data_IF_652148381701
#
_entry.id   IF_652148381701
#
_cell.length_a   1.000
_cell.length_b   1.000
_cell.length_c   1.000
_cell.angle_alpha   90.00
_cell.angle_beta   90.00
_cell.angle_gamma   90.00
#
_symmetry.space_group_name_H-M   'P 1'
#
loop_
_entity.id
_entity.type
_entity.pdbx_description
1 polymer ?
#
# COMPACT_ATOMS: atom_id res chain seq x y z
N UNK A 1 36.75 -30.56 18.50
CA UNK A 1 35.49 -31.10 18.22
C UNK A 1 35.99 -30.57 16.45
N UNK A 2 36.15 -31.77 15.46
CA UNK A 2 36.91 -30.97 14.37
C UNK A 2 36.01 -31.22 13.74
N UNK A 3 35.59 -29.28 13.31
CA UNK A 3 34.64 -29.31 11.76
C UNK A 3 35.42 -29.48 10.82
N UNK A 4 35.00 -30.87 10.37
CA UNK A 4 35.34 -31.28 9.14
C UNK A 4 34.71 -30.45 8.41
N UNK A 5 34.49 -29.16 7.78
CA UNK A 5 34.23 -28.63 6.14
C UNK A 5 33.97 -29.27 5.33
N UNK A 6 32.92 -30.05 5.35
CA UNK A 6 32.71 -31.07 4.36
C UNK A 6 32.47 -30.19 2.81
N UNK A 7 33.67 -30.24 1.81
CA UNK A 7 33.72 -30.08 0.51
C UNK A 7 32.45 -30.42 -0.12
N UNK A 8 31.98 -29.87 -0.38
CA UNK A 8 30.56 -30.42 -1.35
C UNK A 8 31.10 -30.48 -3.18
N UNK A 9 30.85 -31.21 -4.01
CA UNK A 9 31.23 -31.39 -5.30
C UNK A 9 30.38 -30.41 -6.13
N UNK A 10 30.95 -29.98 -7.26
CA UNK A 10 30.09 -29.64 -8.35
C UNK A 10 28.60 -29.78 -8.38
N UNK A 11 28.95 -31.15 -8.74
CA UNK A 11 27.75 -32.46 -8.96
C UNK A 11 26.58 -32.63 -7.64
N UNK A 12 27.11 -32.58 -6.42
CA UNK A 12 26.10 -32.39 -5.28
C UNK A 12 26.01 -30.93 -5.20
N UNK A 13 26.20 -30.12 -5.01
CA UNK A 13 25.91 -28.56 -5.25
C UNK A 13 24.63 -28.29 -6.27
N UNK A 14 24.48 -28.78 -7.28
CA UNK A 14 24.17 -28.53 -8.45
C UNK A 14 22.40 -29.60 -7.98
N UNK A 15 22.63 -30.77 -8.08
CA UNK A 15 21.70 -31.68 -7.27
C UNK A 15 20.79 -30.92 -6.13
N UNK A 16 21.52 -30.34 -5.40
CA UNK A 16 21.23 -29.92 -3.88
C UNK A 16 20.53 -28.37 -4.28
N UNK A 17 20.99 -27.86 -5.45
CA UNK A 17 20.18 -26.75 -5.28
C UNK A 17 18.84 -26.91 -6.54
N UNK A 18 19.04 -27.86 -7.08
CA UNK A 18 17.84 -28.36 -7.89
C UNK A 18 18.34 -27.11 -9.25
N UNK A 19 19.52 -27.22 -9.99
CA UNK A 19 20.03 -26.41 -10.86
C UNK A 19 20.87 -27.27 -11.87
N UNK A 20 20.61 -26.91 -12.98
CA UNK A 20 21.69 -27.38 -14.08
C UNK A 20 22.99 -26.98 -14.14
N UNK A 21 24.37 -28.10 -14.20
CA UNK A 21 25.26 -27.74 -13.88
C UNK A 21 25.74 -26.67 -15.07
N UNK A 22 25.48 -25.83 -16.27
CA UNK A 22 25.52 -25.12 -16.66
C UNK A 22 24.95 -23.73 -16.41
N UNK A 23 23.98 -23.72 -15.46
CA UNK A 23 23.47 -22.46 -15.00
C UNK A 23 24.49 -21.84 -13.30
N UNK A 24 24.46 -23.34 -12.87
CA UNK A 24 25.76 -23.06 -11.42
C UNK A 24 27.16 -22.49 -11.97
N UNK A 25 27.75 -23.01 -13.23
CA UNK A 25 28.30 -22.47 -13.79
C UNK A 25 28.72 -21.33 -14.08
N UNK A 26 27.32 -20.51 -14.41
CA UNK A 26 27.15 -18.82 -15.13
C UNK A 26 27.08 -18.40 -13.59
N UNK A 27 26.57 -18.40 -12.33
CA UNK A 27 26.31 -18.09 -11.89
C UNK A 27 27.70 -17.69 -10.41
N UNK A 28 28.62 -19.43 -10.57
CA UNK A 28 29.77 -18.83 -10.05
C UNK A 28 30.65 -17.80 -10.76
N UNK A 29 30.55 -17.82 -12.32
CA UNK A 29 31.24 -16.75 -12.69
C UNK A 29 30.42 -15.62 -12.66
N UNK A 30 29.68 -15.16 -12.15
CA UNK A 30 28.89 -13.64 -12.27
C UNK A 30 29.38 -13.09 -10.60
N UNK A 31 29.38 -14.42 -9.98
CA UNK A 31 30.50 -14.64 -8.28
C UNK A 31 31.90 -13.81 -8.48
N UNK A 32 32.33 -14.93 -9.36
CA UNK A 32 34.00 -14.65 -9.15
C UNK A 32 34.23 -13.21 -10.23
N UNK A 33 33.55 -12.80 -10.71
CA UNK A 33 33.54 -11.45 -11.42
C UNK A 33 33.46 -10.18 -10.98
N UNK A 34 32.98 -10.54 -9.53
CA UNK A 34 32.30 -9.59 -8.32
C UNK A 34 33.03 -9.71 -7.30
N UNK A 35 34.66 -10.65 -7.31
CA UNK A 35 35.79 -10.57 -6.38
C UNK A 35 35.22 -11.72 -5.27
N UNK A 36 34.32 -12.82 -5.78
CA UNK A 36 34.27 -13.64 -4.80
C UNK A 36 34.85 -14.81 -5.13
N UNK A 37 35.54 -15.30 -4.26
CA UNK A 37 36.49 -16.54 -4.12
C UNK A 37 36.31 -17.78 -3.83
N UNK A 38 36.06 -18.74 -4.68
CA UNK A 38 35.73 -20.15 -4.58
C UNK A 38 37.12 -20.74 -3.64
N UNK A 39 36.72 -21.45 -2.77
CA UNK A 39 38.18 -22.59 -3.06
C UNK A 39 38.64 -23.92 -3.80
N UNK A 40 39.95 -23.55 -4.08
CA UNK A 40 40.58 -24.62 -5.73
C UNK A 40 41.14 -25.57 -4.83
N UNK A 41 40.66 -26.82 -5.21
CA UNK A 41 41.91 -27.94 -5.19
C UNK A 41 42.94 -28.07 -6.15
N UNK A 42 43.98 -28.78 -5.52
CA UNK A 42 45.00 -28.39 -6.37
C UNK A 42 45.60 -28.79 -7.82
N UNK A 43 44.20 -29.25 -8.55
CA UNK A 43 43.90 -29.73 -9.58
C UNK A 43 42.91 -28.39 -10.69
N UNK A 44 43.16 -26.95 -9.65
CA UNK A 44 42.16 -26.24 -9.94
C UNK A 44 41.01 -26.00 -9.99
N UNK A 45 39.98 -27.55 -9.32
CA UNK A 45 38.65 -27.65 -9.62
C UNK A 45 37.89 -27.12 -8.44
N UNK A 46 36.61 -26.09 -8.45
CA UNK A 46 36.10 -25.56 -7.80
C UNK A 46 35.55 -26.62 -6.60
N UNK A 47 36.18 -26.16 -5.07
CA UNK A 47 35.72 -26.95 -3.87
C UNK A 47 34.49 -25.80 -3.62
N UNK A 48 32.92 -26.53 -3.35
CA UNK A 48 32.65 -25.56 -2.71
C UNK A 48 31.95 -26.13 -0.99
N UNK A 49 32.28 -24.98 -0.10
CA UNK A 49 31.85 -25.52 1.27
C UNK A 49 30.39 -25.06 1.12
N UNK A 50 30.52 -25.61 2.32
CA UNK A 50 28.38 -25.10 3.44
C UNK A 50 28.30 -23.80 3.28
N UNK A 51 28.90 -22.36 3.30
CA UNK A 51 29.32 -21.18 3.11
C UNK A 51 29.00 -21.31 1.85
N UNK A 52 29.70 -21.68 0.55
CA UNK A 52 28.94 -21.33 -0.75
C UNK A 52 27.89 -21.90 -1.02
N UNK A 53 27.12 -22.90 -0.40
CA UNK A 53 26.06 -23.27 -0.69
C UNK A 53 24.60 -22.42 -0.14
N UNK A 54 25.02 -21.68 0.50
CA UNK A 54 24.21 -20.36 1.37
C UNK A 54 23.88 -19.34 0.38
N UNK A 55 25.50 -19.09 0.08
CA UNK A 55 25.37 -18.27 -0.80
C UNK A 55 24.91 -18.12 -1.91
N UNK A 56 25.03 -19.16 -2.61
CA UNK A 56 24.17 -19.90 -4.37
C UNK A 56 22.45 -20.21 -3.88
N UNK A 57 22.08 -20.42 -2.92
CA UNK A 57 20.94 -20.37 -2.14
C UNK A 57 20.41 -19.09 -2.20
N UNK A 58 21.00 -18.13 -1.36
CA UNK A 58 20.85 -16.89 -1.82
C UNK A 58 20.65 -15.95 -3.17
N UNK A 59 21.37 -16.18 -3.97
CA UNK A 59 21.53 -16.08 -5.48
C UNK A 59 20.20 -16.10 -6.31
N UNK A 60 19.96 -17.59 -5.81
CA UNK A 60 18.78 -18.40 -6.76
C UNK A 60 17.72 -17.44 -6.37
N UNK A 61 17.41 -17.52 -5.18
CA UNK A 61 16.22 -16.76 -4.81
C UNK A 61 16.26 -15.11 -5.03
N UNK A 62 17.23 -14.35 -5.59
CA UNK A 62 17.35 -13.63 -6.22
C UNK A 62 17.24 -13.22 -7.50
N UNK A 63 17.50 -14.15 -8.04
CA UNK A 63 17.64 -14.74 -9.87
C UNK A 63 16.20 -14.36 -10.13
N UNK A 64 15.63 -16.02 -9.27
CA UNK A 64 14.18 -16.71 -9.61
C UNK A 64 13.05 -15.93 -9.06
N UNK A 65 13.05 -15.10 -7.89
CA UNK A 65 11.96 -14.42 -7.37
C UNK A 65 12.00 -12.57 -8.04
N UNK A 66 12.76 -12.18 -8.09
CA UNK A 66 13.22 -10.91 -8.70
C UNK A 66 13.18 -10.73 -10.03
N UNK A 67 13.46 -11.75 -10.73
CA UNK A 67 14.37 -11.78 -12.08
C UNK A 67 15.80 -10.55 -12.09
N UNK A 68 15.70 -10.37 -11.33
CA UNK A 68 17.16 -9.68 -11.09
C UNK A 68 18.37 -10.48 -11.98
N UNK A 69 19.22 -9.15 -12.91
CA UNK A 69 19.95 -9.21 -13.57
C UNK A 69 21.20 -10.22 -12.97
N UNK A 70 22.06 -11.36 -13.27
CA UNK A 70 23.05 -11.98 -12.99
C UNK A 70 23.97 -11.31 -12.14
N UNK A 71 24.42 -10.37 -12.70
CA UNK A 71 25.73 -9.71 -12.17
C UNK A 71 25.25 -8.51 -10.83
N UNK A 72 24.11 -7.66 -11.05
CA UNK A 72 23.60 -7.48 -9.80
C UNK A 72 23.22 -7.87 -8.88
N UNK A 73 22.71 -9.27 -9.21
CA UNK A 73 22.46 -9.82 -8.07
C UNK A 73 24.06 -10.69 -7.27
N UNK A 74 24.83 -10.78 -8.08
CA UNK A 74 26.02 -11.08 -7.75
C UNK A 74 27.04 -10.16 -6.74
N UNK A 75 26.35 -8.62 -7.24
CA UNK A 75 27.14 -7.72 -6.53
C UNK A 75 26.19 -8.00 -5.14
N UNK A 76 25.29 -7.92 -4.93
CA UNK A 76 24.47 -8.05 -3.74
C UNK A 76 24.85 -8.81 -2.52
N UNK A 77 25.26 -9.96 -3.14
CA UNK A 77 25.55 -11.04 -2.61
C UNK A 77 26.92 -10.92 -2.29
N UNK A 78 28.22 -10.40 -3.45
CA UNK A 78 29.47 -10.27 -2.39
C UNK A 78 29.25 -9.34 -1.61
N UNK A 79 28.68 -8.48 -1.66
CA UNK A 79 28.66 -7.50 -0.66
C UNK A 79 27.96 -7.73 0.94
N UNK A 80 27.19 -8.85 0.56
CA UNK A 80 26.63 -9.13 2.04
C UNK A 80 27.18 -10.65 2.29
N UNK A 81 27.75 -10.69 2.02
CA UNK A 81 28.59 -12.62 2.21
C UNK A 81 30.13 -12.67 2.00
N UNK A 82 30.59 -11.91 0.94
CA UNK A 82 32.04 -11.68 0.45
C UNK A 82 33.19 -11.50 1.93
N UNK A 83 32.21 -10.68 2.23
CA UNK A 83 33.66 -10.09 3.67
C UNK A 83 33.09 -11.11 4.77
N UNK A 84 33.37 -12.11 5.08
CA UNK A 84 33.80 -12.85 6.19
C UNK A 84 32.28 -13.74 7.24
N UNK A 85 30.97 -13.11 6.88
CA UNK A 85 29.54 -13.04 7.61
C UNK A 85 29.30 -13.91 7.74
N UNK A 86 29.97 -15.43 8.04
CA UNK A 86 29.58 -16.74 8.47
C UNK A 86 29.80 -16.60 9.96
N UNK A 87 30.79 -16.04 10.57
CA UNK A 87 31.23 -16.78 11.88
C UNK A 87 30.44 -15.97 12.99
N UNK A 88 29.46 -14.63 12.69
CA UNK A 88 28.25 -14.19 13.36
C UNK A 88 27.33 -13.83 12.90
N UNK A 89 26.33 -14.43 13.90
CA UNK A 89 24.88 -14.40 14.25
C UNK A 89 24.53 -12.80 14.06
N UNK A 90 23.69 -12.42 13.76
CA UNK A 90 22.98 -11.37 14.17
C UNK A 90 24.05 -9.95 14.70
N UNK A 91 24.74 -8.86 13.82
CA UNK A 91 25.10 -8.30 14.29
C UNK A 91 25.97 -7.07 12.61
N UNK A 92 24.94 -6.00 12.61
CA UNK A 92 25.26 -5.39 11.69
C UNK A 92 26.90 -4.51 11.91
N UNK A 93 27.64 -5.18 11.25
CA UNK A 93 29.15 -4.85 10.93
C UNK A 93 29.23 -3.85 10.26
N UNK A 94 29.46 -2.68 10.83
CA UNK A 94 29.75 -1.30 9.88
C UNK A 94 31.80 -1.30 9.46
N UNK A 95 31.68 -1.99 8.27
CA UNK A 95 33.54 -1.69 7.87
C UNK A 95 34.38 -0.62 8.20
N UNK A 96 34.65 -0.48 9.49
CA UNK A 96 35.42 0.86 9.32
C UNK A 96 36.21 1.62 8.58
N UNK A 97 35.52 2.32 7.19
CA UNK A 97 36.08 3.27 6.33
C UNK A 97 35.82 4.44 6.98
N UNK A 98 36.88 4.86 7.96
CA UNK A 98 36.51 6.35 8.80
C UNK A 98 36.30 7.68 7.84
N UNK A 99 36.91 7.35 6.76
CA UNK A 99 36.88 8.91 5.90
C UNK A 99 35.79 8.63 4.79
N UNK A 100 35.65 7.90 4.34
CA UNK A 100 34.03 7.46 3.53
C UNK A 100 32.57 7.36 4.20
N UNK A 101 32.75 6.67 5.58
CA UNK A 101 31.83 6.42 6.56
C UNK A 101 31.35 8.25 6.88
N UNK A 102 32.39 8.44 7.12
CA UNK A 102 31.91 10.83 7.38
C UNK A 102 30.98 11.39 6.73
N UNK A 103 31.97 10.91 4.93
CA UNK A 103 31.09 11.68 3.97
C UNK A 103 29.46 10.88 3.75
N UNK A 104 29.26 9.58 3.63
CA UNK A 104 28.02 8.72 3.41
C UNK A 104 27.24 9.07 5.33
N UNK A 105 27.67 9.12 6.42
CA UNK A 105 27.09 9.53 7.74
C UNK A 105 26.28 11.08 6.95
N UNK A 106 27.06 11.98 6.90
CA UNK A 106 26.55 13.31 6.36
C UNK A 106 25.61 13.16 4.89
N UNK A 107 25.66 12.61 4.16
CA UNK A 107 25.03 12.31 2.93
C UNK A 107 23.71 11.70 3.57
N UNK A 108 23.85 10.76 4.34
CA UNK A 108 22.29 10.08 5.40
C UNK A 108 21.95 10.79 6.11
N UNK A 109 22.52 11.82 6.99
CA UNK A 109 22.54 12.63 7.88
C UNK A 109 21.19 13.80 7.18
N UNK A 110 21.64 14.17 5.58
CA UNK A 110 21.12 15.24 4.82
C UNK A 110 19.66 14.74 3.89
N UNK A 111 19.71 12.82 3.77
CA UNK A 111 18.50 12.86 3.43
C UNK A 111 17.33 12.36 4.05
N UNK A 112 17.98 12.09 5.83
CA UNK A 112 17.32 12.18 6.80
C UNK A 112 16.37 13.12 7.47
N UNK A 113 17.20 13.94 7.35
CA UNK A 113 16.37 15.66 7.29
C UNK A 113 15.89 16.31 6.10
N UNK A 114 15.76 15.70 4.97
CA UNK A 114 14.68 15.76 4.09
C UNK A 114 13.49 14.97 4.44
N UNK A 115 13.99 13.41 4.90
CA UNK A 115 12.91 12.57 4.97
C UNK A 115 12.15 13.24 5.95
N UNK A 116 12.50 13.93 7.37
CA UNK A 116 11.78 14.08 8.68
C UNK A 116 11.16 15.64 7.77
N UNK A 117 11.74 16.35 7.28
CA UNK A 117 11.01 17.72 6.51
C UNK A 117 9.83 17.52 6.18
N UNK A 118 9.91 16.63 4.90
CA UNK A 118 9.17 15.65 4.36
C UNK A 118 7.67 15.04 5.07
N UNK A 119 7.99 14.21 6.18
CA UNK A 119 6.87 13.99 6.95
C UNK A 119 6.03 14.87 7.70
N UNK A 120 7.14 15.90 7.90
CA UNK A 120 6.28 17.40 8.44
C UNK A 120 5.46 17.69 7.90
N UNK A 121 6.09 18.00 6.56
CA UNK A 121 5.07 18.82 5.24
C UNK A 121 3.77 17.83 5.06
N UNK A 122 3.75 16.43 5.02
CA UNK A 122 2.75 15.21 4.71
C UNK A 122 1.56 15.79 5.91
N UNK A 123 2.22 15.60 7.14
CA UNK A 123 1.71 15.84 8.42
C UNK A 123 0.84 16.88 8.87
N UNK A 124 1.30 18.25 8.05
CA UNK A 124 0.99 19.65 7.96
C UNK A 124 -0.12 19.41 6.59
N UNK A 125 0.02 18.48 5.47
CA UNK A 125 -1.44 18.43 4.95
C UNK A 125 -2.08 17.54 5.42
N UNK A 126 -1.87 16.11 5.75
CA UNK A 126 -3.05 15.26 6.63
C UNK A 126 -4.10 16.38 7.55
N UNK A 127 -3.26 17.60 8.08
CA UNK A 127 -4.15 18.31 9.52
C UNK A 127 -5.04 19.30 8.23
N UNK A 128 -4.48 19.88 7.53
CA UNK A 128 -5.32 20.36 6.70
C UNK A 128 -6.62 20.25 6.24
N UNK A 129 -6.26 18.83 5.27
CA UNK A 129 -7.63 17.95 4.75
C UNK A 129 -8.18 17.31 5.85
N UNK A 130 -7.76 17.23 7.04
CA UNK A 130 -8.60 16.66 8.10
C UNK A 130 -9.76 17.89 8.92
N UNK A 131 -9.07 18.82 8.58
CA UNK A 131 -9.85 20.52 8.61
C UNK A 131 -10.69 20.62 7.84
N UNK A 132 -10.32 20.67 6.80
CA UNK A 132 -11.30 20.62 5.37
C UNK A 132 -12.24 19.71 5.22
N UNK A 133 -12.09 18.35 5.57
CA UNK A 133 -13.18 17.25 5.99
C UNK A 133 -14.32 17.85 6.78
N UNK A 134 -13.75 18.40 8.14
CA UNK A 134 -14.46 18.73 9.03
C UNK A 134 -15.27 20.16 8.62
N UNK A 135 -14.63 21.02 8.01
CA UNK A 135 -15.85 22.07 7.48
C UNK A 135 -17.11 21.33 6.44
N UNK A 136 -16.37 20.36 5.28
CA UNK A 136 -17.30 20.03 4.28
C UNK A 136 -18.31 19.47 5.23
N UNK A 137 -18.12 18.61 6.26
CA UNK A 137 -19.24 17.28 6.61
C UNK A 137 -20.12 18.52 7.31
N UNK A 138 -19.71 19.74 8.06
CA UNK A 138 -20.69 20.78 8.45
C UNK A 138 -21.70 21.79 7.49
N UNK A 139 -20.63 21.76 6.71
CA UNK A 139 -21.92 22.07 5.02
C UNK A 139 -22.97 21.41 4.47
N UNK A 140 -22.42 20.08 4.69
CA UNK A 140 -23.29 19.09 4.46
C UNK A 140 -24.88 19.03 5.36
N UNK A 141 -23.86 18.62 6.70
CA UNK A 141 -25.11 18.75 7.91
C UNK A 141 -25.73 19.98 7.55
N UNK A 142 -25.31 21.66 7.09
CA UNK A 142 -26.15 22.91 6.92
C UNK A 142 -27.56 22.83 6.07
N UNK A 143 -26.87 22.11 4.91
CA UNK A 143 -27.55 21.97 3.56
C UNK A 143 -28.61 21.07 4.04
N UNK A 144 -28.50 19.77 4.63
CA UNK A 144 -29.39 18.59 4.98
C UNK A 144 -30.61 19.13 5.84
N UNK A 145 -30.19 19.87 6.70
CA UNK A 145 -31.00 20.69 7.66
C UNK A 145 -31.90 21.66 6.74
N UNK A 146 -31.51 22.81 6.11
CA UNK A 146 -32.48 23.48 4.76
C UNK A 146 -33.32 22.72 4.04
N UNK A 147 -32.50 21.81 3.74
CA UNK A 147 -33.59 21.18 2.94
C UNK A 147 -35.00 20.01 3.71
N UNK A 148 -34.57 19.84 4.67
CA UNK A 148 -35.80 19.49 5.87
C UNK A 148 -36.62 20.27 6.22
N UNK A 149 -36.27 21.68 6.44
CA UNK A 149 -37.08 23.21 6.81
C UNK A 149 -37.80 23.13 5.58
N UNK A 150 -37.66 23.29 3.96
CA UNK A 150 -37.90 23.44 3.12
C UNK A 150 -38.80 22.19 2.41
N UNK A 151 -38.71 21.14 2.82
CA UNK A 151 -39.49 19.83 2.33
C UNK A 151 -40.81 20.21 3.39
N UNK A 152 -40.69 20.46 4.81
CA UNK A 152 -41.96 20.50 5.58
C UNK A 152 -42.52 21.69 5.94
N UNK A 153 -42.08 22.63 5.06
CA UNK A 153 -42.80 24.24 5.21
C UNK A 153 -43.39 23.63 3.45
N UNK A 154 -42.70 23.42 2.52
CA UNK A 154 -43.52 22.99 1.28
C UNK A 154 -44.70 21.79 2.07
N UNK A 155 -44.73 20.94 2.44
CA UNK A 155 -45.84 19.76 3.00
C UNK A 155 -46.84 20.43 3.52
N UNK A 156 -46.50 21.07 4.67
CA UNK A 156 -47.32 22.24 5.79
C UNK A 156 -48.40 22.80 4.68
N UNK A 157 -47.64 23.34 3.64
CA UNK A 157 -48.47 24.65 2.89
C UNK A 157 -49.31 23.70 1.83
N UNK A 158 -48.94 22.49 1.33
CA UNK A 158 -49.38 21.37 0.50
C UNK A 158 -50.48 20.89 1.52
N UNK A 159 -50.40 20.51 2.68
CA UNK A 159 -51.77 20.21 2.97
C UNK A 159 -52.98 21.38 3.28
N UNK A 160 -52.19 22.49 3.69
CA UNK A 160 -53.43 24.00 4.14
C UNK A 160 -54.29 24.11 2.82
N UNK A 161 -53.34 23.88 1.59
CA UNK A 161 -54.37 24.43 0.19
C UNK A 161 -55.19 22.87 0.31
N UNK A 162 -54.57 21.90 0.77
CA UNK A 162 -55.12 20.83 0.07
C UNK A 162 -56.62 20.77 0.73
N UNK A 163 -56.74 21.00 2.60
CA UNK A 163 -57.51 21.42 3.26
C UNK A 163 -58.73 22.28 2.76
N UNK A 164 -58.11 23.62 2.20
CA UNK A 164 -58.66 24.73 1.69
C UNK A 164 -59.57 24.42 0.61
N UNK A 165 -58.42 23.71 -0.54
CA UNK A 165 -59.99 22.87 -1.50
C UNK A 165 -60.99 22.38 -1.49
N UNK A 166 -60.63 21.11 -0.31
CA UNK A 166 -61.48 20.30 0.37
C UNK A 166 -62.92 21.31 1.31
N UNK A 167 -62.38 21.99 2.03
CA UNK A 167 -63.69 22.66 2.40
C UNK A 167 -64.65 23.83 1.44
N UNK A 168 -63.82 24.39 0.07
CA UNK A 168 -64.58 24.98 -0.54
C UNK A 168 -65.26 23.91 -1.11
N UNK A 169 -65.17 22.75 -2.09
CA UNK A 169 -65.62 21.99 -2.15
C UNK A 169 -66.94 21.32 -1.69
N UNK A 170 -66.72 21.57 -0.12
CA UNK A 170 -68.31 21.40 0.55
C UNK A 170 -68.63 22.01 0.67
N UNK A 171 -68.57 23.56 0.88
CA UNK A 171 -69.21 24.96 0.86
C UNK A 171 -70.10 24.97 -0.68
N UNK A 172 -69.47 24.50 -1.58
CA UNK A 172 -70.01 24.11 -3.21
C UNK A 172 -70.97 23.34 -3.31
N UNK A 173 -70.49 22.56 -2.85
CA UNK A 173 -71.62 21.18 -2.45
C UNK A 173 -73.57 21.74 -1.78
N UNK A 174 -72.53 22.03 -0.64
CA UNK A 174 -73.72 22.27 0.00
C UNK A 174 -74.88 23.48 -0.78
N UNK A 175 -74.03 24.71 -1.20
CA UNK A 175 -74.57 25.35 -1.73
C UNK A 175 -75.71 24.96 -2.62
N UNK A 176 -75.41 24.07 -3.53
CA UNK A 176 -75.82 23.50 -4.57
C UNK A 176 -77.37 22.28 -3.98
N UNK A 177 -76.84 22.05 -3.11
CA UNK A 177 -78.42 21.64 -2.24
C UNK A 177 -79.07 22.40 -2.00
N UNK A 178 -78.83 23.49 -1.11
CA UNK A 178 -79.65 24.63 -0.84
C UNK A 178 -80.42 25.24 -1.67
N UNK A 179 -79.77 25.58 -3.43
CA UNK A 179 -79.89 25.71 -4.28
C UNK A 179 -81.08 25.32 -4.75
N UNK A 180 -81.04 23.71 -4.51
CA UNK A 180 -81.95 22.74 -5.27
C UNK A 180 -83.39 22.55 -4.41
N UNK A 181 -82.69 22.57 -3.38
CA UNK A 181 -84.24 22.26 -2.55
C UNK A 181 -84.98 24.08 -2.75
N UNK A 182 -84.52 25.10 -2.50
CA UNK A 182 -84.94 25.88 -2.69
C UNK A 182 -85.80 26.21 -4.18
N UNK A 183 -85.36 25.86 -5.18
CA UNK A 183 -85.96 25.40 -6.46
C UNK A 183 -87.20 24.95 -6.63
N UNK A 184 -87.14 23.60 -5.93
CA UNK A 184 -88.00 22.33 -5.83
C UNK A 184 -88.95 22.71 -4.78
N UNK A 185 -89.41 23.80 -3.72
CA UNK A 185 -90.11 24.25 -3.36
C UNK A 185 -90.86 25.21 -3.63
N UNK A 186 -90.13 26.02 -4.52
CA UNK A 186 -91.18 27.10 -5.48
C UNK A 186 -91.87 26.60 -6.48
N UNK A 187 -91.70 25.15 -6.71
CA UNK A 187 -91.86 25.02 -8.28
C UNK A 187 -93.07 23.51 -7.92
N UNK A 188 -93.09 23.16 -6.44
CA UNK A 188 -93.88 22.49 -6.02
C UNK A 188 -94.67 22.89 -4.83
N UNK A 189 -94.19 23.72 -4.57
CA UNK A 189 -95.41 24.49 -2.95
C UNK A 189 -96.50 25.48 -3.49
N UNK A 190 -97.64 24.81 -4.12
CA UNK A 190 -99.06 24.99 -4.39
C UNK A 190 -99.76 24.29 -3.90
#
# INVERSE_FOLDING_TARGET
MDISEKAYSPKEVSHTLDIGDSTLRKWCLALEKQDYKFIRNDQNRRLYVESDLVVLRHFQKLVQDNNMQLDNAAMLIVDRFGKGAFEAGTDIILAENKEEQRDLMRSDNEVIQQFLEHMRTQQEHIKQQEEFNKELLKRLDQQQQYIEERLNKRDETLIQSLREAQETRKLLAAAQEDQKKGFFSRLFGK
#
